data_IF_463558559326
#
_entry.id   IF_463558559326
#
_cell.length_a   1.000
_cell.length_b   1.000
_cell.length_c   1.000
_cell.angle_alpha   90.00
_cell.angle_beta   90.00
_cell.angle_gamma   90.00
#
_symmetry.space_group_name_H-M   'P 1'
#
loop_
_entity.id
_entity.type
_entity.pdbx_description
1 polymer ?
#
# COMPACT_ATOMS: atom_id res chain seq x y z
N UNK A 1 14.08 -4.75 13.60
CA UNK A 1 13.12 -5.32 13.46
C UNK A 1 12.13 -4.66 11.98
N UNK A 2 11.84 -5.00 11.48
CA UNK A 2 11.47 -4.60 10.22
C UNK A 2 9.77 -4.13 10.52
N UNK A 3 9.69 -2.65 10.52
CA UNK A 3 9.01 -1.86 11.03
C UNK A 3 8.67 -0.58 10.15
N UNK A 4 7.42 0.08 9.57
CA UNK A 4 7.52 1.09 8.87
C UNK A 4 6.37 1.85 8.99
N UNK A 5 6.22 2.95 8.99
CA UNK A 5 5.04 3.98 9.19
C UNK A 5 5.33 5.20 8.11
N UNK A 6 4.21 5.16 7.33
CA UNK A 6 4.52 6.05 6.27
C UNK A 6 2.75 6.66 6.09
N UNK A 7 2.91 8.41 5.74
CA UNK A 7 1.79 8.80 4.99
C UNK A 7 1.74 9.06 3.24
N UNK A 8 0.67 8.21 3.13
CA UNK A 8 0.54 7.77 1.74
C UNK A 8 -0.32 8.34 1.13
N UNK A 9 -0.50 8.59 0.11
CA UNK A 9 -1.89 8.91 -0.87
C UNK A 9 -2.18 7.79 -2.20
N UNK A 10 -3.40 7.33 -1.99
CA UNK A 10 -3.66 6.96 -2.75
C UNK A 10 -4.10 7.26 -4.36
N UNK A 11 -3.02 6.52 -4.80
CA UNK A 11 -3.12 7.01 -6.72
C UNK A 11 -3.49 6.47 -7.55
N UNK A 12 -3.68 4.80 -7.76
CA UNK A 12 -4.73 3.85 -8.16
C UNK A 12 -5.86 3.15 -7.56
N UNK A 13 -6.77 2.53 -7.95
CA UNK A 13 -7.85 2.12 -7.57
C UNK A 13 -6.72 0.33 -7.17
N UNK A 14 -7.46 -0.30 -6.55
CA UNK A 14 -6.91 -1.63 -5.89
C UNK A 14 -7.06 -2.69 -6.29
N UNK A 15 -5.77 -3.38 -7.06
CA UNK A 15 -5.64 -4.72 -7.77
C UNK A 15 -5.90 -5.92 -6.98
N UNK A 16 -7.02 -6.73 -7.32
CA UNK A 16 -7.59 -7.46 -6.83
C UNK A 16 -6.96 -9.07 -6.83
N UNK A 17 -6.33 -9.69 -5.89
CA UNK A 17 -5.47 -10.84 -6.35
C UNK A 17 -5.73 -12.06 -5.54
N UNK A 18 -5.36 -13.73 -5.21
CA UNK A 18 -5.91 -14.46 -5.29
C UNK A 18 -4.24 -14.97 -4.64
N UNK A 19 -3.80 -15.51 -4.04
CA UNK A 19 -2.69 -15.95 -3.34
C UNK A 19 -2.68 -17.21 -2.03
N UNK A 20 -2.56 -18.03 -2.82
CA UNK A 20 -2.70 -19.32 -1.67
C UNK A 20 -4.44 -19.28 -1.05
N UNK A 21 -5.10 -19.32 -1.79
CA UNK A 21 -6.26 -19.71 -1.84
C UNK A 21 -7.06 -18.28 -0.68
N UNK A 22 -5.89 -17.07 0.08
CA UNK A 22 -6.53 -15.78 0.25
C UNK A 22 -6.67 -14.78 -0.69
N UNK A 23 -7.84 -14.00 -0.80
CA UNK A 23 -8.02 -12.79 -1.84
C UNK A 23 -7.02 -11.67 -0.70
N UNK A 24 -6.43 -11.17 -1.60
CA UNK A 24 -5.79 -10.28 -1.06
C UNK A 24 -5.81 -8.85 -2.16
N UNK A 25 -5.58 -7.40 -2.03
CA UNK A 25 -5.17 -6.09 -2.70
C UNK A 25 -4.18 -6.11 -2.94
N UNK A 26 -3.69 -5.23 -3.79
CA UNK A 26 -2.68 -4.90 -4.30
C UNK A 26 -3.06 -3.03 -4.42
N UNK A 27 -2.47 -1.85 -3.76
CA UNK A 27 -2.81 -0.55 -4.05
C UNK A 27 -1.60 0.12 -4.01
N UNK A 28 -1.48 1.00 -5.04
CA UNK A 28 -0.66 1.76 -5.31
C UNK A 28 -0.35 2.92 -4.96
N UNK A 29 0.35 3.14 -3.97
CA UNK A 29 0.38 4.52 -3.37
C UNK A 29 1.92 5.69 -3.48
N UNK A 30 1.59 6.79 -3.36
CA UNK A 30 2.92 7.78 -3.18
C UNK A 30 2.79 8.40 -1.80
N UNK A 31 4.33 8.78 -1.72
CA UNK A 31 4.95 9.08 -0.57
C UNK A 31 5.45 11.00 -1.07
N UNK A 32 5.21 11.58 0.46
CA UNK A 32 5.91 12.65 -0.44
C UNK A 32 7.29 12.92 -0.13
N UNK A 33 8.24 12.85 -1.18
CA UNK A 33 9.21 13.24 -1.58
C UNK A 33 10.15 14.70 -1.85
N UNK A 34 10.82 15.22 -0.81
CA UNK A 34 11.18 16.64 -1.11
C UNK A 34 12.35 16.92 -2.08
N UNK A 35 11.56 17.40 -3.13
CA UNK A 35 12.26 18.25 -4.04
C UNK A 35 13.25 17.33 -4.80
N UNK A 36 13.31 16.49 -5.42
CA UNK A 36 14.11 15.62 -6.45
C UNK A 36 13.36 14.88 -7.66
N UNK A 37 13.02 15.50 -9.09
CA UNK A 37 12.31 14.58 -9.71
C UNK A 37 12.61 13.36 -10.04
N UNK A 38 13.85 13.07 -9.20
CA UNK A 38 14.49 11.52 -10.24
C UNK A 38 14.10 10.22 -9.42
N UNK A 39 13.27 10.14 -7.91
CA UNK A 39 13.10 9.03 -7.55
C UNK A 39 11.82 8.77 -7.30
N UNK A 40 11.41 7.30 -7.97
CA UNK A 40 10.06 6.83 -7.87
C UNK A 40 9.62 6.94 -6.01
N UNK A 41 8.72 7.79 -6.35
CA UNK A 41 8.20 8.18 -5.07
C UNK A 41 6.84 7.08 -4.89
N UNK A 42 7.22 5.38 -5.63
CA UNK A 42 5.07 5.03 -5.24
C UNK A 42 6.03 3.84 -4.47
N UNK A 43 5.46 3.22 -4.27
CA UNK A 43 4.98 1.90 -3.53
C UNK A 43 3.97 1.06 -3.64
N UNK A 44 3.93 -0.08 -3.67
CA UNK A 44 2.86 -0.88 -3.48
C UNK A 44 2.40 -1.64 -1.98
N UNK A 45 1.30 -1.06 -1.77
CA UNK A 45 0.70 -1.80 -0.10
C UNK A 45 0.15 -2.99 -1.03
N UNK A 46 0.13 -3.86 0.48
CA UNK A 46 0.15 -5.25 -0.02
C UNK A 46 -1.25 -5.39 1.35
N UNK A 47 -2.86 -5.59 0.84
CA UNK A 47 -3.57 -5.59 2.15
C UNK A 47 -4.23 -7.09 2.31
N UNK A 48 -4.72 -7.83 3.35
CA UNK A 48 -5.53 -8.61 2.86
C UNK A 48 -6.40 -8.88 4.69
N UNK A 49 -7.32 -9.74 4.75
CA UNK A 49 -8.22 -10.15 5.75
C UNK A 49 -9.38 -9.22 5.83
N UNK A 50 -9.46 -8.41 7.09
CA UNK A 50 -10.13 -7.03 7.60
C UNK A 50 -9.24 -5.47 6.80
N UNK A 51 -8.16 -5.62 6.97
CA UNK A 51 -7.83 -4.78 6.16
C UNK A 51 -8.03 -4.56 4.53
N UNK A 52 -8.24 -5.13 4.37
CA UNK A 52 -8.79 -5.74 2.59
C UNK A 52 -10.21 -4.82 2.46
N UNK A 53 -10.97 -5.55 3.38
CA UNK A 53 -12.34 -4.88 3.44
C UNK A 53 -12.73 -3.83 3.83
N UNK A 54 -12.01 -3.36 4.83
CA UNK A 54 -12.32 -2.18 5.16
C UNK A 54 -12.01 -0.98 4.31
N UNK A 55 -10.80 -1.34 3.43
CA UNK A 55 -10.23 -0.49 2.46
C UNK A 55 -11.08 -0.66 1.17
N UNK A 56 -11.60 -1.59 0.91
CA UNK A 56 -12.57 -1.74 -0.41
C UNK A 56 -13.88 -1.12 0.18
N UNK A 57 -14.24 -0.73 1.30
CA UNK A 57 -15.38 -0.19 1.81
C UNK A 57 -15.25 1.77 2.31
N UNK A 58 -14.31 1.85 2.73
CA UNK A 58 -13.65 3.15 3.01
C UNK A 58 -13.19 4.35 2.57
N UNK A 59 -12.33 3.82 1.60
CA UNK A 59 -11.16 4.39 1.04
C UNK A 59 -11.76 4.27 -0.10
N UNK A 60 -11.11 5.53 -1.09
CA UNK A 60 -10.66 5.75 -2.86
C UNK A 60 -9.27 6.34 -3.16
N UNK A 61 -9.56 6.31 -4.08
CA UNK A 61 -8.22 7.35 -5.06
C UNK A 61 -8.35 9.00 -4.18
N UNK A 62 -7.35 9.48 -4.73
CA UNK A 62 -6.80 10.38 -3.96
C UNK A 62 -7.07 10.66 -2.64
N UNK A 63 -7.58 9.45 -1.26
CA UNK A 63 -7.15 9.86 -0.04
C UNK A 63 -5.65 9.80 0.49
N UNK A 64 -6.07 10.13 1.50
CA UNK A 64 -4.63 10.26 2.60
C UNK A 64 -4.70 8.93 3.05
N UNK A 65 -3.79 8.77 3.60
CA UNK A 65 -3.62 6.95 4.82
C UNK A 65 -2.48 7.47 5.78
N UNK A 66 -2.82 7.41 7.03
CA UNK A 66 -1.44 6.49 7.66
C UNK A 66 -1.30 5.31 7.35
N UNK A 67 -0.31 4.73 7.10
CA UNK A 67 -0.23 2.99 7.19
C UNK A 67 0.43 2.58 8.07
N UNK A 68 1.00 1.21 9.09
CA UNK A 68 1.68 0.64 9.54
C UNK A 68 1.87 -0.37 9.10
N UNK A 69 3.28 -1.02 8.42
CA UNK A 69 3.35 -2.38 8.19
C UNK A 69 4.99 -2.69 8.37
N UNK A 70 5.59 -3.73 7.08
CA UNK A 70 6.34 -4.04 7.06
C UNK A 70 7.04 -4.23 5.92
N UNK A 71 8.02 -3.36 5.72
CA UNK A 71 8.62 -2.76 4.36
C UNK A 71 9.40 -4.37 3.76
N UNK A 72 8.75 -4.89 2.29
CA UNK A 72 9.50 -6.20 1.45
C UNK A 72 10.11 -5.63 -0.08
N UNK A 73 11.34 -6.55 -0.30
CA UNK A 73 11.52 -6.05 -1.43
C UNK A 73 10.84 -7.74 -2.43
N UNK A 74 10.83 -8.64 -1.99
CA UNK A 74 10.08 -9.75 -2.33
C UNK A 74 8.68 -9.70 -3.17
N UNK A 75 8.29 -9.50 -4.48
CA UNK A 75 7.16 -9.34 -4.92
C UNK A 75 6.42 -10.98 -4.45
N UNK A 76 5.15 -11.47 -4.82
CA UNK A 76 4.46 -12.62 -4.82
C UNK A 76 4.84 -12.96 -6.18
N UNK A 77 5.14 -12.72 -6.90
CA UNK A 77 5.66 -13.28 -8.10
C UNK A 77 7.28 -12.62 -8.91
N UNK A 78 7.94 -13.42 -9.68
CA UNK A 78 9.31 -13.00 -9.90
C UNK A 78 9.37 -11.22 -10.47
N UNK A 79 8.52 -10.61 -10.18
CA UNK A 79 8.31 -9.05 -10.80
C UNK A 79 9.35 -8.42 -9.96
N UNK A 80 10.57 -8.48 -10.10
CA UNK A 80 11.52 -7.56 -10.26
C UNK A 80 11.71 -6.89 -8.48
N UNK A 81 12.48 -5.79 -8.10
CA UNK A 81 12.63 -5.44 -6.30
C UNK A 81 11.76 -4.38 -6.59
N UNK A 82 10.91 -4.76 -6.17
CA UNK A 82 9.91 -3.68 -6.43
C UNK A 82 9.63 -3.43 -4.58
N UNK A 83 9.80 -2.59 -4.12
CA UNK A 83 9.80 -2.06 -2.99
C UNK A 83 7.99 -2.09 -2.22
N UNK A 84 7.09 -3.13 -1.31
CA UNK A 84 5.98 -3.38 -0.90
C UNK A 84 6.10 -2.97 0.43
N UNK A 85 4.85 -3.03 0.66
CA UNK A 85 4.45 -2.80 2.41
C UNK A 85 3.54 -3.91 2.79
N UNK A 86 3.60 -4.81 3.44
CA UNK A 86 2.74 -5.70 4.07
C UNK A 86 2.00 -4.92 4.95
N UNK A 87 0.65 -4.69 4.94
CA UNK A 87 0.26 -3.46 5.88
C UNK A 87 -0.32 -4.46 7.16
N UNK A 88 0.10 -4.00 8.09
CA UNK A 88 -0.70 -4.28 9.73
C UNK A 88 -1.77 -3.56 9.92
N UNK A 89 -1.66 -2.32 10.13
CA UNK A 89 -2.57 -1.47 10.72
C UNK A 89 -2.92 -0.29 9.42
N UNK A 90 -4.02 0.32 9.50
CA UNK A 90 -4.15 1.68 8.39
C UNK A 90 -4.91 2.37 9.11
N UNK A 91 -5.21 3.96 8.75
CA UNK A 91 -5.74 4.81 9.61
C UNK A 91 -6.05 5.90 8.65
N UNK A 92 -7.17 6.63 9.15
CA UNK A 92 -7.80 7.58 7.76
C UNK A 92 -6.73 8.90 7.90
N UNK A 93 -6.50 9.66 7.24
CA UNK A 93 -5.82 10.40 7.50
C UNK A 93 -6.61 12.33 6.90
N UNK A 94 -7.03 12.36 5.63
CA UNK A 94 -7.52 13.22 4.88
C UNK A 94 -8.38 12.56 3.51
N UNK A 95 -9.70 11.46 3.90
CA UNK A 95 -10.40 11.60 3.23
C UNK A 95 -11.45 12.66 2.41
N UNK A 96 -11.26 11.89 1.22
CA UNK A 96 -12.41 12.92 0.32
C UNK A 96 -14.03 12.55 0.35
#
# INVERSE_FOLDING_TARGET
>A
MNHAIFVVKVIKNPVHLIYNDDQIIEIKVQFSVPQSNTSKNELTLVLWGEYRDNFLKYYKVQDYLIIEGIITLKGYKDEGNEVRVIVKRLYPFLLV
#
